data_IF_969172192700
#
_entry.id   IF_969172192700
#
_cell.length_a   1.000
_cell.length_b   1.000
_cell.length_c   1.000
_cell.angle_alpha   90.00
_cell.angle_beta   90.00
_cell.angle_gamma   90.00
#
_symmetry.space_group_name_H-M   'P 1'
#
loop_
_entity.id
_entity.type
_entity.pdbx_description
1 polymer ?
#
# COMPACT_ATOMS: atom_id res chain seq x y z
N UNK A 1 1.38 4.06 -31.52
CA UNK A 1 0.70 2.71 -30.86
C UNK A 1 1.13 3.18 -29.30
N UNK A 2 2.46 3.24 -29.06
CA UNK A 2 3.49 3.16 -27.54
C UNK A 2 2.55 4.29 -26.48
N UNK A 3 3.13 5.35 -27.28
CA UNK A 3 2.84 6.86 -26.52
C UNK A 3 1.22 7.17 -26.79
N UNK A 4 0.39 6.37 -27.77
CA UNK A 4 -1.27 6.51 -26.97
C UNK A 4 -1.90 5.26 -26.02
N UNK A 5 -1.58 4.58 -26.21
CA UNK A 5 -1.48 3.78 -24.76
C UNK A 5 -0.94 4.38 -23.68
N UNK A 6 0.42 4.97 -23.46
CA UNK A 6 0.09 5.80 -22.25
C UNK A 6 -0.65 6.72 -21.78
N UNK A 7 -0.86 7.27 -22.81
CA UNK A 7 -1.90 8.73 -22.54
C UNK A 7 -2.96 8.39 -22.35
N UNK A 8 -3.75 7.26 -22.41
CA UNK A 8 -4.89 6.25 -22.35
C UNK A 8 -4.63 5.73 -20.91
N UNK A 9 -3.51 5.40 -20.61
CA UNK A 9 -3.77 4.75 -19.14
C UNK A 9 -3.31 5.66 -18.43
N UNK A 10 -2.74 6.87 -18.37
CA UNK A 10 -2.41 7.92 -17.47
C UNK A 10 -3.86 8.89 -16.93
N UNK A 11 -4.96 8.77 -18.64
CA UNK A 11 -6.30 8.83 -17.87
C UNK A 11 -7.08 8.12 -18.02
N UNK A 12 -7.09 7.00 -17.49
CA UNK A 12 -7.86 5.81 -17.08
C UNK A 12 -9.14 6.52 -16.87
N UNK A 13 -10.30 6.29 -17.01
CA UNK A 13 -11.25 5.86 -16.00
C UNK A 13 -12.26 4.85 -15.94
N UNK A 14 -12.97 4.94 -14.81
CA UNK A 14 -13.89 3.58 -14.67
C UNK A 14 -14.84 3.49 -15.45
N UNK A 15 -15.10 4.15 -16.58
CA UNK A 15 -16.38 4.00 -17.25
C UNK A 15 -15.93 2.36 -18.09
N UNK A 16 -16.41 1.44 -18.22
CA UNK A 16 -16.12 0.84 -18.86
C UNK A 16 -15.89 0.13 -20.65
N UNK A 17 -16.60 1.34 -21.43
CA UNK A 17 -15.86 1.65 -22.54
C UNK A 17 -14.97 1.91 -23.02
N UNK A 18 -14.05 2.97 -21.78
CA UNK A 18 -13.10 3.33 -21.72
C UNK A 18 -11.93 2.42 -21.65
N UNK A 19 -11.79 1.56 -20.44
CA UNK A 19 -11.74 0.74 -19.94
C UNK A 19 -11.82 -0.54 -21.54
N UNK A 20 -12.55 -0.59 -22.27
CA UNK A 20 -12.80 -2.19 -23.02
C UNK A 20 -12.12 -1.39 -24.21
N UNK A 21 -11.99 0.29 -24.70
CA UNK A 21 -10.70 0.59 -26.01
C UNK A 21 -9.39 0.31 -25.27
N UNK A 22 -8.94 0.94 -24.26
CA UNK A 22 -8.05 0.60 -23.90
C UNK A 22 -7.36 -0.69 -23.95
N UNK A 23 -7.92 -1.76 -23.41
CA UNK A 23 -7.49 -3.12 -23.34
C UNK A 23 -7.70 -3.31 -24.76
N UNK A 24 -8.38 -3.09 -25.83
CA UNK A 24 -7.91 -3.24 -27.06
C UNK A 24 -7.14 -3.08 -27.97
N UNK A 25 -6.47 -1.55 -27.29
CA UNK A 25 -5.17 -1.29 -28.05
C UNK A 25 -3.74 -1.77 -27.42
N UNK A 26 -4.19 -2.23 -26.20
CA UNK A 26 -3.09 -3.07 -25.28
C UNK A 26 -2.89 -4.44 -26.30
N UNK A 27 -4.22 -4.88 -25.71
CA UNK A 27 -4.21 -6.07 -27.13
C UNK A 27 -3.49 -6.51 -28.34
N UNK A 28 -4.31 -5.36 -29.23
CA UNK A 28 -3.47 -4.70 -30.42
C UNK A 28 -1.62 -4.36 -30.30
N UNK A 29 -1.15 -3.95 -29.40
CA UNK A 29 -0.17 -3.93 -29.38
C UNK A 29 0.62 -5.03 -28.56
N UNK A 30 0.10 -6.20 -28.06
CA UNK A 30 1.07 -7.27 -27.73
C UNK A 30 1.13 -7.81 -29.29
N UNK A 31 -0.09 -8.67 -30.12
CA UNK A 31 0.00 -9.16 -30.91
C UNK A 31 0.82 -8.37 -32.12
N UNK A 32 1.01 -6.97 -31.97
CA UNK A 32 1.73 -6.73 -33.03
C UNK A 32 3.59 -6.88 -32.62
N UNK A 33 3.95 -6.48 -31.43
CA UNK A 33 5.11 -6.30 -30.58
C UNK A 33 5.37 -7.14 -29.52
N UNK A 34 4.82 -8.26 -29.87
CA UNK A 34 5.03 -9.90 -28.55
C UNK A 34 6.34 -9.46 -27.86
N UNK A 35 7.55 -9.18 -28.51
CA UNK A 35 8.99 -8.93 -27.96
C UNK A 35 8.88 -7.24 -26.91
N UNK A 36 8.02 -6.61 -27.00
CA UNK A 36 8.10 -5.63 -26.22
C UNK A 36 6.57 -5.57 -25.10
N UNK A 37 6.13 -7.08 -24.85
CA UNK A 37 5.06 -6.97 -24.19
C UNK A 37 5.68 -6.45 -22.53
N UNK A 38 6.92 -6.67 -21.93
CA UNK A 38 7.41 -6.07 -20.70
C UNK A 38 7.13 -4.98 -20.46
N UNK A 39 7.61 -3.95 -21.88
CA UNK A 39 7.03 -2.54 -22.02
C UNK A 39 5.86 -1.47 -21.14
N UNK A 40 4.98 -2.64 -21.90
CA UNK A 40 3.57 -2.81 -21.61
C UNK A 40 3.73 -2.65 -20.33
N UNK A 41 3.71 -3.82 -19.44
CA UNK A 41 3.56 -4.24 -18.39
C UNK A 41 4.13 -3.38 -17.04
N UNK A 42 5.49 -2.96 -17.45
CA UNK A 42 6.60 -1.87 -17.10
C UNK A 42 5.60 -0.51 -16.70
N UNK A 43 5.06 0.07 -17.95
CA UNK A 43 4.14 1.21 -17.88
C UNK A 43 2.97 1.06 -17.01
N UNK A 44 1.90 0.16 -17.30
CA UNK A 44 0.92 -0.28 -16.14
C UNK A 44 1.42 -0.24 -15.06
N UNK A 45 2.43 -0.87 -14.43
CA UNK A 45 2.70 -0.92 -13.25
C UNK A 45 3.60 0.37 -12.49
N UNK A 46 4.30 1.48 -13.39
CA UNK A 46 4.07 2.71 -12.97
C UNK A 46 3.42 3.57 -12.69
N UNK A 47 2.06 3.45 -13.69
CA UNK A 47 1.03 4.16 -14.00
C UNK A 47 0.60 3.71 -12.35
N UNK A 48 -0.04 2.43 -12.44
CA UNK A 48 -0.53 1.80 -10.69
C UNK A 48 -0.11 2.56 -9.39
N UNK A 49 1.61 3.09 -9.50
CA UNK A 49 1.72 3.89 -8.44
C UNK A 49 1.33 5.04 -8.20
N UNK A 50 1.09 5.73 -9.23
CA UNK A 50 0.66 7.33 -9.16
C UNK A 50 -1.01 7.63 -9.40
N UNK A 51 -1.17 6.57 -10.05
CA UNK A 51 -2.93 6.74 -10.64
C UNK A 51 -3.56 6.62 -9.00
N UNK A 52 -5.21 7.44 -8.91
CA UNK A 52 -6.08 7.36 -8.61
C UNK A 52 -7.10 6.45 -8.52
N UNK A 53 -7.16 5.96 -9.73
CA UNK A 53 -7.28 4.80 -10.71
C UNK A 53 -7.04 3.44 -10.63
N UNK A 54 -6.71 2.98 -9.82
CA UNK A 54 -6.08 2.25 -9.39
C UNK A 54 -6.97 0.19 -9.28
N UNK A 55 -8.54 0.78 -9.27
CA UNK A 55 -9.37 -0.36 -9.17
C UNK A 55 -9.26 -0.34 -11.04
N UNK A 56 -9.47 0.27 -11.94
CA UNK A 56 -9.87 0.74 -13.01
C UNK A 56 -8.55 0.16 -14.02
N UNK A 57 -7.17 0.30 -13.39
CA UNK A 57 -6.28 -0.69 -13.87
C UNK A 57 -5.97 -2.12 -13.82
N UNK A 58 -6.70 -2.52 -12.56
CA UNK A 58 -6.84 -4.16 -12.41
C UNK A 58 -7.99 -4.27 -13.27
N UNK A 59 -9.13 -3.90 -13.70
CA UNK A 59 -10.15 -4.11 -14.30
C UNK A 59 -9.15 -4.38 -16.05
N UNK A 60 -8.60 -3.07 -16.29
CA UNK A 60 -8.00 -3.47 -17.61
C UNK A 60 -6.75 -4.45 -17.84
N UNK A 61 -6.02 -4.69 -16.44
CA UNK A 61 -5.30 -6.50 -16.54
C UNK A 61 -6.25 -7.62 -16.70
N UNK A 62 -7.30 -7.40 -16.12
CA UNK A 62 -8.13 -8.37 -16.18
C UNK A 62 -8.76 -8.37 -17.75
N UNK A 63 -8.96 -7.39 -18.41
CA UNK A 63 -9.02 -7.84 -19.71
C UNK A 63 -8.37 -8.47 -20.83
N UNK A 64 -6.78 -7.36 -20.00
CA UNK A 64 -5.87 -8.43 -20.88
C UNK A 64 -5.70 -9.59 -20.86
N UNK A 65 -5.68 -9.76 -19.73
CA UNK A 65 -5.26 -11.53 -19.30
C UNK A 65 -6.37 -12.39 -19.97
N UNK A 66 -7.85 -11.92 -19.90
CA UNK A 66 -8.73 -12.77 -20.26
C UNK A 66 -8.94 -13.31 -22.10
N UNK A 67 -7.93 -11.77 -22.26
CA UNK A 67 -7.78 -11.53 -23.91
C UNK A 67 -6.55 -12.02 -24.90
N UNK A 68 -5.90 -12.61 -24.16
CA UNK A 68 -4.69 -12.66 -24.45
C UNK A 68 -3.80 -14.02 -23.70
N UNK A 69 -3.54 -15.15 -24.54
CA UNK A 69 -3.10 -16.56 -24.53
C UNK A 69 -1.88 -16.48 -23.89
N UNK A 70 -1.11 -15.02 -24.04
CA UNK A 70 0.48 -15.64 -23.58
C UNK A 70 0.76 -15.36 -21.81
N UNK A 71 1.61 -17.06 -21.74
CA UNK A 71 1.62 -17.54 -21.09
C UNK A 71 2.90 -16.40 -20.39
N UNK A 72 3.56 -15.67 -21.14
CA UNK A 72 4.77 -14.92 -20.92
C UNK A 72 4.33 -13.48 -20.25
N UNK A 73 3.05 -12.73 -20.57
CA UNK A 73 2.18 -11.76 -20.62
C UNK A 73 1.35 -12.34 -18.57
N UNK A 74 0.95 -13.42 -18.74
CA UNK A 74 0.61 -13.79 -17.03
C UNK A 74 1.70 -13.96 -16.15
N UNK A 75 3.33 -14.23 -16.40
CA UNK A 75 4.04 -14.47 -15.74
C UNK A 75 4.51 -13.32 -15.25
N UNK A 76 4.57 -11.65 -16.35
CA UNK A 76 5.29 -10.73 -16.09
C UNK A 76 4.03 -10.03 -15.31
N UNK A 77 3.18 -10.20 -15.48
CA UNK A 77 1.73 -9.57 -14.41
C UNK A 77 2.43 -10.12 -13.19
N UNK A 78 2.04 -11.53 -13.12
CA UNK A 78 2.42 -11.89 -11.70
C UNK A 78 2.88 -11.57 -10.65
N UNK A 79 4.46 -11.13 -11.46
CA UNK A 79 5.28 -10.43 -10.61
C UNK A 79 4.86 -8.67 -10.10
N UNK A 80 4.18 -8.18 -11.13
CA UNK A 80 3.70 -6.62 -10.54
C UNK A 80 2.30 -6.80 -9.87
N UNK A 81 1.72 -7.80 -9.51
CA UNK A 81 0.07 -7.74 -9.69
C UNK A 81 -0.05 -7.78 -7.89
N UNK A 82 1.34 -8.85 -7.39
CA UNK A 82 1.32 -8.53 -5.82
C UNK A 82 0.89 -7.21 -5.05
N UNK A 83 2.24 -6.42 -5.95
CA UNK A 83 2.20 -4.67 -5.20
C UNK A 83 0.63 -4.00 -5.62
N UNK A 84 0.70 -4.55 -7.00
CA UNK A 84 -0.95 -3.36 -7.44
C UNK A 84 -2.07 -4.00 -6.50
N UNK A 85 -2.15 -4.91 -6.31
CA UNK A 85 -3.40 -5.60 -5.45
C UNK A 85 -2.97 -4.49 -4.17
N UNK A 86 -2.13 -4.56 -3.19
CA UNK A 86 -1.39 -4.21 -2.12
C UNK A 86 -2.21 -2.49 -2.39
N UNK A 87 -1.68 -1.45 -3.31
CA UNK A 87 -1.84 -0.55 -3.64
C UNK A 87 -3.55 -0.43 -4.20
N UNK A 88 -4.11 -1.04 -4.67
CA UNK A 88 -5.48 -0.86 -5.08
C UNK A 88 -6.38 -1.40 -3.75
N UNK A 89 -5.98 -2.02 -2.78
CA UNK A 89 -6.49 -2.87 -1.09
C UNK A 89 -6.22 -1.66 -0.64
N UNK A 90 -5.79 -0.54 -0.75
CA UNK A 90 -5.26 1.03 0.40
C UNK A 90 -7.00 1.17 0.45
N UNK A 91 -7.42 1.10 -0.59
CA UNK A 91 -8.84 1.88 -0.73
C UNK A 91 -9.89 0.40 -0.38
N UNK A 92 -10.36 0.60 0.95
CA UNK A 92 -11.05 0.17 1.52
C UNK A 92 -12.67 -1.00 0.82
N UNK A 93 -12.89 0.14 0.09
CA UNK A 93 -14.21 0.56 -0.38
C UNK A 93 -14.03 -0.53 -1.67
N UNK A 94 -12.79 -0.72 -2.21
CA UNK A 94 -12.38 -1.13 -3.63
C UNK A 94 -12.35 -2.83 -3.70
N UNK A 95 -12.07 -3.34 -2.07
CA UNK A 95 -11.64 -4.68 -1.67
C UNK A 95 -12.28 -5.86 -2.38
N UNK A 96 -13.52 -5.46 -2.00
CA UNK A 96 -15.03 -6.54 -2.53
C UNK A 96 -15.03 -6.78 -4.14
N UNK A 97 -14.37 -5.66 -4.41
CA UNK A 97 -14.33 -6.02 -6.10
C UNK A 97 -12.74 -6.55 -6.63
N UNK A 98 -12.11 -6.35 -6.21
CA UNK A 98 -10.39 -6.53 -5.86
C UNK A 98 -10.65 -8.63 -5.61
N UNK A 99 -11.50 -8.61 -4.55
CA UNK A 99 -11.68 -10.19 -4.52
C UNK A 99 -12.29 -10.59 -6.06
N UNK A 100 -13.26 -9.91 -5.96
CA UNK A 100 -14.60 -10.62 -7.57
C UNK A 100 -13.50 -10.60 -8.20
N UNK A 101 -12.43 -9.79 -8.84
CA UNK A 101 -11.49 -9.96 -10.21
C UNK A 101 -10.29 -11.03 -9.81
N UNK A 102 -9.88 -11.67 -8.50
CA UNK A 102 -8.74 -12.52 -7.75
C UNK A 102 -9.86 -13.76 -8.35
N UNK A 103 -11.24 -14.20 -8.07
CA UNK A 103 -12.31 -15.41 -8.37
C UNK A 103 -12.18 -15.66 -9.70
N UNK A 104 -12.39 -14.33 -10.52
CA UNK A 104 -12.17 -14.50 -12.02
C UNK A 104 -10.84 -14.79 -12.51
N UNK A 105 -9.94 -14.87 -12.21
CA UNK A 105 -8.69 -15.16 -12.17
C UNK A 105 -8.41 -16.78 -11.88
N UNK A 106 -9.33 -17.42 -10.56
CA UNK A 106 -8.86 -18.72 -10.29
C UNK A 106 -9.54 -19.21 -11.06
N UNK A 107 -10.80 -18.93 -11.62
CA UNK A 107 -11.78 -19.71 -11.90
C UNK A 107 -11.44 -19.50 -13.64
N UNK A 108 -10.45 -18.65 -13.94
CA UNK A 108 -10.07 -18.80 -15.17
C UNK A 108 -8.89 -19.62 -15.76
N UNK A 109 -8.45 -20.32 -13.97
CA UNK A 109 -6.95 -20.65 -13.99
C UNK A 109 -5.82 -19.71 -14.50
N UNK A 110 -5.52 -18.13 -14.50
CA UNK A 110 -4.58 -17.51 -14.95
C UNK A 110 -3.41 -17.77 -14.09
N UNK A 111 -3.46 -17.69 -12.79
CA UNK A 111 -2.87 -18.29 -11.52
C UNK A 111 -3.28 -19.43 -10.86
N UNK A 112 -2.00 -19.64 -9.99
CA UNK A 112 -2.27 -20.46 -9.16
C UNK A 112 -2.84 -20.28 -7.75
N UNK A 113 -3.46 -21.61 -7.70
CA UNK A 113 -4.06 -21.43 -5.97
C UNK A 113 -3.15 -20.71 -5.27
N UNK A 114 -2.00 -21.12 -4.75
CA UNK A 114 -1.08 -20.55 -3.87
C UNK A 114 -0.92 -18.81 -4.25
N UNK A 115 -0.64 -18.83 -5.01
CA UNK A 115 -0.97 -17.18 -5.62
C UNK A 115 -1.64 -16.21 -5.38
N UNK A 116 -2.83 -16.81 -5.57
CA UNK A 116 -4.13 -16.40 -5.27
C UNK A 116 -4.44 -16.36 -3.71
N UNK A 117 -3.90 -17.09 -2.99
CA UNK A 117 -4.24 -16.87 -1.65
C UNK A 117 -3.28 -15.83 -1.17
N UNK A 118 -2.01 -15.82 -1.77
CA UNK A 118 -1.36 -15.11 -1.18
C UNK A 118 -1.83 -13.58 -1.17
N UNK A 119 -2.57 -13.30 -3.11
CA UNK A 119 -3.02 -11.90 -2.69
C UNK A 119 -3.85 -11.52 -1.78
N UNK A 120 -5.27 -12.97 -1.62
CA UNK A 120 -6.24 -12.91 -1.01
C UNK A 120 -5.83 -12.36 0.24
N UNK A 121 -4.63 -12.89 1.36
CA UNK A 121 -4.23 -12.23 2.61
C UNK A 121 -3.75 -10.88 2.58
N UNK A 122 -3.60 -10.41 1.15
CA UNK A 122 -3.14 -8.66 0.87
C UNK A 122 -4.68 -7.80 1.55
N UNK A 123 -5.34 -8.86 0.50
CA UNK A 123 -6.99 -8.08 0.69
C UNK A 123 -7.32 -7.94 2.17
N UNK A 124 -7.23 -9.40 2.89
CA UNK A 124 -7.68 -9.32 4.53
C UNK A 124 -6.54 -8.30 4.81
N UNK A 125 -5.72 -7.94 4.70
CA UNK A 125 -4.74 -7.77 6.22
C UNK A 125 -5.42 -5.92 5.92
N UNK A 126 -5.84 -5.53 4.46
CA UNK A 126 -6.32 -4.08 4.44
C UNK A 126 -7.33 -4.14 4.69
N UNK A 127 -8.39 -4.83 5.17
CA UNK A 127 -9.55 -4.80 5.28
C UNK A 127 -9.47 -4.59 7.26
N UNK A 128 -8.44 -5.39 7.65
CA UNK A 128 -8.06 -5.58 9.10
C UNK A 128 -7.40 -3.87 9.67
N UNK A 129 -6.65 -3.46 8.58
CA UNK A 129 -5.79 -2.31 8.86
C UNK A 129 -6.33 -1.23 7.78
N UNK A 130 -7.16 -1.43 7.10
CA UNK A 130 -7.37 -0.11 6.40
C UNK A 130 -8.40 0.76 6.80
N UNK A 131 -9.57 -0.19 7.44
CA UNK A 131 -10.30 0.82 8.94
C UNK A 131 -9.42 1.26 9.78
N UNK A 132 -8.20 1.39 9.50
CA UNK A 132 -6.65 1.59 10.50
C UNK A 132 -6.04 2.48 9.76
N UNK A 133 -6.46 3.34 8.94
CA UNK A 133 -5.72 4.22 8.31
C UNK A 133 -5.79 5.43 9.09
N UNK A 134 -4.87 4.89 10.28
CA UNK A 134 -3.77 5.70 10.58
C UNK A 134 -3.88 7.45 10.18
N UNK A 135 -4.43 8.23 10.54
CA UNK A 135 -4.53 9.55 11.12
C UNK A 135 -4.25 9.32 12.61
N UNK A 136 -4.69 7.97 13.20
CA UNK A 136 -4.60 7.91 14.37
C UNK A 136 -2.65 7.84 15.33
N UNK A 137 -1.72 7.35 14.54
CA UNK A 137 -0.33 7.05 15.11
C UNK A 137 0.10 8.45 14.92
N UNK A 138 0.00 9.49 13.40
CA UNK A 138 0.37 10.92 13.15
C UNK A 138 -0.32 11.69 14.05
N UNK A 139 -1.40 11.48 14.32
CA UNK A 139 -2.20 12.37 14.92
C UNK A 139 -1.65 12.24 16.18
N UNK A 140 -1.82 10.97 17.06
CA UNK A 140 -0.94 10.80 18.01
C UNK A 140 0.10 11.18 18.67
N UNK A 141 1.00 11.28 17.59
CA UNK A 141 1.94 11.67 17.69
C UNK A 141 2.59 13.93 18.00
N UNK A 142 1.29 13.76 17.24
CA UNK A 142 0.61 15.57 16.94
C UNK A 142 0.21 15.59 18.13
N UNK A 143 -0.48 15.12 18.83
CA UNK A 143 -1.19 15.72 19.70
C UNK A 143 -0.21 15.01 21.39
N UNK A 144 0.73 13.96 20.95
CA UNK A 144 1.57 13.89 22.07
C UNK A 144 2.32 15.02 22.25
N UNK A 145 2.44 15.36 21.36
CA UNK A 145 3.89 16.87 20.89
C UNK A 145 2.35 17.98 21.72
N UNK A 146 1.35 18.57 21.52
CA UNK A 146 0.68 18.93 22.16
C UNK A 146 0.66 19.22 23.49
N UNK A 147 0.56 17.83 23.90
CA UNK A 147 0.63 17.65 25.75
C UNK A 147 1.72 17.71 26.44
N UNK A 148 3.06 17.41 25.62
CA UNK A 148 4.15 17.89 25.99
C UNK A 148 4.23 19.66 26.36
N UNK A 149 4.00 20.02 25.09
CA UNK A 149 3.96 21.51 25.37
C UNK A 149 3.69 22.17 25.97
N UNK A 150 1.96 21.80 26.40
CA UNK A 150 0.81 21.96 27.50
C UNK A 150 1.49 21.91 29.27
N UNK A 151 2.41 20.88 29.10
CA UNK A 151 2.63 20.70 30.40
C UNK A 151 3.88 21.38 30.33
N UNK A 152 4.76 21.85 29.68
CA UNK A 152 6.03 22.82 29.67
C UNK A 152 5.54 24.19 30.17
N UNK A 153 4.18 24.21 29.58
CA UNK A 153 3.71 25.89 29.73
C UNK A 153 2.82 25.86 30.80
N UNK A 154 2.18 25.12 31.65
CA UNK A 154 1.71 25.07 32.82
C UNK A 154 2.76 24.73 33.99
N UNK A 155 3.98 24.11 34.09
CA UNK A 155 4.67 24.48 34.82
C UNK A 155 5.77 25.49 34.86
N UNK A 156 5.75 26.59 33.62
CA UNK A 156 6.10 27.68 34.10
C UNK A 156 5.32 28.97 34.35
N UNK A 157 4.10 28.70 34.88
CA UNK A 157 2.90 29.73 35.23
C UNK A 157 2.59 29.31 36.50
N UNK A 158 3.44 28.50 37.22
CA UNK A 158 3.36 28.09 38.48
C UNK A 158 3.76 29.46 39.67
N UNK A 159 3.97 30.38 39.59
CA UNK A 159 4.52 31.49 40.08
C UNK A 159 3.79 32.49 41.00
N UNK A 160 2.46 31.85 41.19
CA UNK A 160 1.22 32.36 41.91
C UNK A 160 0.28 31.01 42.67
N UNK A 161 0.58 30.57 43.06
CA UNK A 161 -0.52 29.94 43.77
C UNK A 161 -0.09 29.73 45.55
N UNK A 162 -0.79 29.15 46.47
CA UNK A 162 -0.87 28.35 47.78
C UNK A 162 0.25 27.78 47.93
N UNK A 163 1.27 27.24 49.12
CA UNK A 163 2.04 26.16 49.72
C UNK A 163 0.85 24.96 48.67
N UNK A 164 -0.17 24.59 49.10
CA UNK A 164 -1.02 23.52 49.30
C UNK A 164 -1.66 23.19 47.89
N UNK A 165 -1.68 24.60 47.52
CA UNK A 165 -2.45 24.16 45.83
C UNK A 165 -1.40 23.97 44.96
N UNK A 166 0.19 24.41 45.06
CA UNK A 166 1.57 24.46 44.81
C UNK A 166 1.70 22.54 44.72
N UNK A 167 1.23 22.05 45.90
CA UNK A 167 2.04 20.63 46.37
C UNK A 167 0.81 19.56 45.53
N UNK A 168 -0.15 19.84 45.61
CA UNK A 168 -1.53 19.37 44.45
C UNK A 168 -1.08 19.18 43.11
N UNK A 169 -0.82 20.45 42.41
CA UNK A 169 -0.58 20.75 41.41
C UNK A 169 0.48 20.32 40.63
N UNK A 170 1.74 19.84 41.88
CA UNK A 170 2.85 18.85 41.50
C UNK A 170 2.79 17.71 40.86
N UNK A 171 2.17 17.16 42.67
CA UNK A 171 1.11 15.69 42.01
C UNK A 171 0.66 15.43 40.77
N UNK A 172 -0.29 16.16 40.43
CA UNK A 172 -1.20 16.22 39.51
C UNK A 172 -0.36 15.78 38.09
N UNK A 173 0.48 17.14 38.16
CA UNK A 173 1.73 17.08 37.23
C UNK A 173 2.90 15.67 36.90
N UNK A 174 3.35 15.19 38.08
CA UNK A 174 4.10 14.15 38.17
C UNK A 174 3.29 12.74 37.50
N UNK A 175 1.82 12.52 38.14
CA UNK A 175 0.83 11.75 37.11
C UNK A 175 0.96 11.74 35.93
N UNK A 176 0.39 12.98 35.59
CA UNK A 176 0.42 13.59 34.03
C UNK A 176 1.32 13.10 33.20
N UNK A 177 2.52 13.53 33.71
CA UNK A 177 4.30 12.94 33.37
C UNK A 177 4.51 11.44 33.45
N UNK A 178 3.67 10.66 33.95
CA UNK A 178 4.29 9.19 33.99
C UNK A 178 3.33 8.71 33.09
N UNK A 179 2.12 8.96 33.14
CA UNK A 179 0.81 8.58 31.32
C UNK A 179 1.49 9.01 30.32
N UNK A 180 1.97 10.03 30.33
CA UNK A 180 2.62 10.50 29.17
C UNK A 180 4.21 9.47 28.72
N UNK A 181 4.86 9.12 29.72
CA UNK A 181 5.76 8.21 29.71
C UNK A 181 5.74 7.11 29.08
N UNK A 182 4.44 6.51 29.44
CA UNK A 182 3.92 5.53 29.26
C UNK A 182 3.45 5.24 27.81
N UNK A 183 2.52 6.62 26.98
CA UNK A 183 2.51 6.48 26.07
C UNK A 183 3.33 6.76 24.87
N UNK A 184 4.50 7.38 25.34
CA UNK A 184 5.60 7.69 24.46
C UNK A 184 6.27 6.07 24.42
N UNK A 185 6.30 5.50 25.56
CA UNK A 185 7.33 3.94 25.05
C UNK A 185 6.10 3.12 24.47
N UNK A 186 4.83 2.90 24.35
CA UNK A 186 3.74 2.16 23.71
C UNK A 186 4.29 2.77 21.91
N UNK A 187 4.11 4.09 21.85
CA UNK A 187 4.54 4.97 20.84
C UNK A 187 6.16 4.56 19.79
N UNK A 188 6.89 4.46 20.57
CA UNK A 188 8.40 3.77 20.15
C UNK A 188 8.35 2.20 19.84
N UNK A 189 8.00 1.30 20.94
CA UNK A 189 7.57 0.26 20.47
C UNK A 189 6.99 -0.28 19.26
N UNK A 190 5.73 0.66 18.85
CA UNK A 190 5.32 0.33 17.62
C UNK A 190 6.30 0.87 16.38
N UNK A 191 7.07 1.93 16.46
CA UNK A 191 8.14 2.61 15.07
C UNK A 191 9.41 1.96 15.30
N UNK A 192 9.80 1.34 16.54
CA UNK A 192 10.80 0.52 16.13
C UNK A 192 10.10 -1.27 15.59
N UNK A 193 8.75 -1.38 15.80
CA UNK A 193 8.43 -2.46 15.36
C UNK A 193 8.63 -2.86 13.56
N UNK A 194 8.05 -0.98 13.30
CA UNK A 194 7.86 -0.60 12.06
C UNK A 194 9.17 -0.69 11.13
N UNK A 195 10.40 -0.36 11.78
CA UNK A 195 11.71 0.08 11.36
C UNK A 195 12.30 -1.49 11.32
N UNK A 196 12.21 -2.73 12.37
CA UNK A 196 12.65 -4.08 12.10
C UNK A 196 11.45 -4.62 11.12
N UNK A 197 10.56 -4.31 10.54
CA UNK A 197 9.84 -4.85 9.59
C UNK A 197 10.68 -4.99 8.35
N UNK A 198 10.86 -3.56 8.64
CA UNK A 198 11.41 -2.82 7.21
C UNK A 198 12.74 -3.08 6.91
N UNK A 199 13.44 -3.49 7.57
CA UNK A 199 14.66 -4.07 8.13
C UNK A 199 15.05 -5.46 6.99
N UNK A 200 13.82 -6.34 7.64
CA UNK A 200 13.84 -7.83 7.14
C UNK A 200 13.25 -7.66 5.53
N UNK A 201 12.54 -6.85 5.41
CA UNK A 201 12.27 -6.87 3.83
C UNK A 201 13.36 -6.46 3.02
N UNK A 202 13.91 -5.59 3.59
CA UNK A 202 15.28 -5.32 2.74
C UNK A 202 16.30 -5.84 2.53
N UNK A 203 16.80 -7.16 3.81
CA UNK A 203 17.05 -8.04 3.71
C UNK A 203 17.36 -8.73 2.97
N UNK A 204 15.36 -9.54 2.81
CA UNK A 204 14.97 -10.46 1.86
C UNK A 204 15.43 -10.12 0.30
N UNK A 205 15.13 -8.97 0.02
CA UNK A 205 15.25 -8.42 -1.02
C UNK A 205 16.78 -8.47 -1.64
N UNK A 206 17.53 -8.38 -0.72
CA UNK A 206 19.39 -8.13 -1.19
C UNK A 206 19.11 -9.63 -1.08
N UNK A 207 19.33 -10.66 0.01
CA UNK A 207 19.31 -12.28 -0.23
C UNK A 207 18.80 -12.85 -1.68
N UNK A 208 17.64 -11.91 -2.25
CA UNK A 208 17.19 -12.66 -3.71
C UNK A 208 18.00 -11.80 -4.91
N UNK A 209 18.32 -10.68 -4.66
CA UNK A 209 18.99 -10.18 -5.70
C UNK A 209 20.52 -11.03 -5.68
N UNK A 210 21.43 -11.04 -4.49
CA UNK A 210 22.37 -11.75 -4.60
C UNK A 210 22.57 -13.40 -4.71
N UNK A 211 21.30 -14.42 -4.98
CA UNK A 211 21.13 -14.96 -5.71
C UNK A 211 20.80 -14.89 -7.04
N UNK A 212 20.42 -14.09 -7.49
CA UNK A 212 20.17 -13.73 -9.12
C UNK A 212 21.64 -13.74 -9.40
N UNK A 213 22.16 -12.88 -8.89
CA UNK A 213 24.01 -12.37 -9.43
C UNK A 213 24.66 -13.81 -9.58
N UNK A 214 24.66 -14.96 -8.73
CA UNK A 214 25.22 -16.52 -8.62
C UNK A 214 24.71 -16.84 -9.82
N UNK A 215 23.68 -16.96 -10.30
CA UNK A 215 23.26 -17.43 -11.31
C UNK A 215 23.61 -17.20 -12.86
N UNK A 216 23.85 -15.58 -12.90
CA UNK A 216 24.09 -14.88 -13.86
C UNK A 216 25.76 -15.03 -13.94
N UNK A 217 26.74 -15.58 -13.20
CA UNK A 217 27.97 -15.99 -13.22
C UNK A 217 28.44 -17.50 -13.63
#
# INVERSE_FOLDING_TARGET
MSNEIKDLMERIEPAREKILLLSNKCIEFITVYPNQIQRLVDLWSRIMETTSQKLSLLFLCNDILRSSPSENLRSLFQFSLSRAISLASSDTASISDIRKVLKLWGDGQFFSRPVLEDWEKICQRAEQYGGRTDRSNFMHIINLGKKLRNLKNSSDNLLISTNWEKLKAAQDEHKAREELIKEIVACMKKVYHGHLNITICLQRINEKLSSIDEISS
#
